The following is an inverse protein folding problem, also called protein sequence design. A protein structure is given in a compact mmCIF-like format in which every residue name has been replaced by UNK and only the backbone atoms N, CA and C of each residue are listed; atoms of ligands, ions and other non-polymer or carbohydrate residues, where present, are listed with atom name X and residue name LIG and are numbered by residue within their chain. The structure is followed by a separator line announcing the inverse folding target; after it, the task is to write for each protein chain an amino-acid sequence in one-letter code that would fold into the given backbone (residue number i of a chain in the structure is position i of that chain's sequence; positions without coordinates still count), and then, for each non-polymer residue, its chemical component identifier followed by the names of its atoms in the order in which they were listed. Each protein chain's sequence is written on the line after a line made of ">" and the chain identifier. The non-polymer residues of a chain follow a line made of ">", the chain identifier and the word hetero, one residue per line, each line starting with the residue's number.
data_IF_599043987294
#
_entry.id   IF_599043987294
#
_cell.length_a   1.000
_cell.length_b   1.000
_cell.length_c   1.000
_cell.angle_alpha   90.00
_cell.angle_beta   90.00
_cell.angle_gamma   90.00
#
_symmetry.space_group_name_H-M   'P 1'
#
loop_
_entity.id
_entity.type
_entity.pdbx_description
1 polymer ?
#
# COMPACT_ATOMS: atom_id res chain seq x y z
N UNK A 1 -12.62 5.24 13.51
CA UNK A 1 -11.97 5.41 15.39
C UNK A 1 -11.70 3.88 16.03
N UNK A 2 -12.37 3.02 14.98
CA UNK A 2 -12.18 1.70 15.65
C UNK A 2 -11.03 0.63 14.76
N UNK A 3 -10.70 1.11 13.94
CA UNK A 3 -9.71 0.55 13.11
C UNK A 3 -8.36 1.52 13.70
N UNK A 4 -8.40 2.68 14.22
CA UNK A 4 -7.03 3.18 14.51
C UNK A 4 -6.74 2.40 16.53
N UNK A 5 -7.86 2.12 17.05
CA UNK A 5 -7.87 1.16 18.26
C UNK A 5 -6.77 -0.22 17.68
N UNK A 6 -7.68 -1.22 17.25
CA UNK A 6 -7.31 -1.82 16.66
C UNK A 6 -5.96 -2.19 16.03
N UNK A 7 -5.33 -1.30 15.07
CA UNK A 7 -4.31 -1.18 14.74
C UNK A 7 -2.88 -0.86 16.13
N UNK A 8 -3.53 0.11 16.53
CA UNK A 8 -2.92 0.21 18.25
C UNK A 8 -2.63 -1.29 19.27
N UNK A 9 -3.54 -1.79 19.13
CA UNK A 9 -3.39 -3.13 19.75
C UNK A 9 -2.59 -4.27 19.16
N UNK A 10 -2.70 -4.39 17.85
CA UNK A 10 -1.90 -5.37 16.62
C UNK A 10 -0.35 -5.00 17.22
N UNK A 11 0.04 -3.16 17.11
CA UNK A 11 1.03 -2.32 16.94
C UNK A 11 1.66 -3.52 18.66
N UNK A 12 1.17 -3.26 19.66
CA UNK A 12 1.28 -3.19 20.72
C UNK A 12 1.34 -4.88 21.41
N UNK A 13 1.06 -5.66 20.76
CA UNK A 13 0.93 -7.30 20.57
C UNK A 13 2.37 -7.29 20.29
N UNK A 14 3.39 -6.65 19.78
CA UNK A 14 4.60 -7.06 19.20
C UNK A 14 4.67 -8.39 18.48
N UNK A 15 3.94 -8.41 17.77
CA UNK A 15 4.05 -10.54 16.92
C UNK A 15 5.42 -10.16 16.25
N UNK A 16 6.06 -11.32 15.15
CA UNK A 16 6.65 -11.22 14.24
C UNK A 16 5.99 -11.05 12.29
N UNK A 17 4.23 -11.13 12.40
CA UNK A 17 4.13 -11.14 11.69
C UNK A 17 2.76 -10.85 11.60
N UNK A 18 2.08 -9.24 10.97
CA UNK A 18 1.25 -9.05 10.75
C UNK A 18 0.47 -8.88 9.77
N UNK A 19 -0.88 -9.06 9.42
CA UNK A 19 -1.87 -9.33 8.40
C UNK A 19 -3.00 -8.01 8.52
N UNK A 20 -2.53 -7.22 7.65
CA UNK A 20 -3.17 -5.80 7.46
C UNK A 20 -4.41 -5.55 6.31
N UNK A 21 -5.78 -5.85 6.79
CA UNK A 21 -6.30 -6.16 5.75
C UNK A 21 -7.38 -4.36 6.23
N UNK A 22 -7.36 -3.79 4.93
CA UNK A 22 -7.32 -2.51 4.62
C UNK A 22 -7.25 -1.22 5.53
N UNK A 23 -6.23 -1.32 6.86
CA UNK A 23 -6.29 -0.41 7.60
C UNK A 23 -6.59 0.91 7.82
N UNK A 24 -6.21 1.37 6.18
CA UNK A 24 -6.29 3.08 5.96
C UNK A 24 -7.60 3.46 5.54
N UNK A 25 -8.86 2.39 5.25
CA UNK A 25 -9.45 3.01 4.66
C UNK A 25 -10.84 3.66 5.25
N UNK A 26 -10.82 4.19 6.46
CA UNK A 26 -11.62 4.90 7.19
C UNK A 26 -10.74 5.87 7.98
N UNK A 27 -9.58 6.25 7.23
CA UNK A 27 -9.02 7.29 7.61
C UNK A 27 -8.96 8.62 7.01
N UNK A 28 -8.69 9.73 7.05
CA UNK A 28 -8.42 10.61 6.04
C UNK A 28 -7.11 10.48 5.30
N UNK A 29 -6.41 10.95 4.11
CA UNK A 29 -5.66 10.90 3.40
C UNK A 29 -4.31 11.22 4.18
N UNK A 30 -4.72 12.73 4.79
CA UNK A 30 -3.13 12.65 5.53
C UNK A 30 -2.95 12.11 7.23
N UNK A 31 -3.95 11.97 7.77
CA UNK A 31 -3.92 10.85 8.97
C UNK A 31 -3.55 9.29 8.53
N UNK A 32 -3.78 8.85 6.95
CA UNK A 32 -3.50 7.50 6.26
C UNK A 32 -2.12 7.61 6.79
N UNK A 33 -1.70 8.76 5.92
CA UNK A 33 0.13 8.69 5.63
C UNK A 33 0.92 8.91 6.70
N UNK A 34 0.13 9.44 7.87
CA UNK A 34 0.77 9.74 9.30
C UNK A 34 1.22 8.58 9.62
N UNK A 35 -0.12 7.51 9.32
CA UNK A 35 0.07 5.85 9.94
C UNK A 35 1.34 4.94 9.43
N UNK A 36 1.13 5.41 7.91
CA UNK A 36 1.73 4.69 7.42
C UNK A 36 3.27 4.47 7.41
N UNK A 37 3.73 6.31 7.58
CA UNK A 37 5.36 6.37 7.44
C UNK A 37 5.56 6.03 9.12
N UNK A 38 4.89 6.33 10.33
CA UNK A 38 4.99 6.25 11.72
C UNK A 38 4.95 4.63 12.22
N UNK A 39 4.11 3.71 11.53
CA UNK A 39 3.82 2.78 11.70
C UNK A 39 4.48 1.66 10.77
N UNK A 40 3.60 1.52 9.64
CA UNK A 40 3.63 0.66 8.58
C UNK A 40 4.79 0.66 7.34
N UNK A 41 5.34 1.59 7.24
CA UNK A 41 5.75 1.38 5.96
C UNK A 41 7.30 1.37 6.75
N UNK A 42 8.46 1.83 5.90
CA UNK A 42 10.05 1.35 5.95
C UNK A 42 10.44 1.84 7.16
N UNK A 43 10.15 3.07 7.43
CA UNK A 43 10.69 4.03 8.53
C UNK A 43 9.79 3.75 9.81
N UNK A 44 8.69 2.97 9.78
CA UNK A 44 7.90 2.67 10.88
C UNK A 44 7.88 2.02 11.65
N UNK A 45 7.55 1.82 13.01
CA UNK A 45 7.90 1.06 14.23
C UNK A 45 7.83 -0.38 13.87
N UNK A 46 7.11 -0.89 12.44
CA UNK A 46 6.93 -2.34 12.17
C UNK A 46 8.35 -2.87 11.50
N UNK A 47 9.28 -1.85 11.12
CA UNK A 47 10.54 -1.87 9.36
C UNK A 47 10.92 -2.73 9.84
N UNK A 48 10.99 -3.72 11.06
CA UNK A 48 12.01 -5.28 11.22
C UNK A 48 10.59 -6.41 11.51
N UNK A 49 9.74 -6.19 10.87
CA UNK A 49 8.89 -6.90 11.10
C UNK A 49 8.29 -7.49 9.82
N UNK A 50 7.38 -8.92 9.59
CA UNK A 50 6.95 -9.06 8.34
C UNK A 50 5.65 -8.48 8.56
N UNK A 51 5.07 -7.66 7.16
CA UNK A 51 3.88 -6.93 6.96
C UNK A 51 3.19 -7.60 5.30
N UNK A 52 1.99 -8.06 5.65
CA UNK A 52 1.63 -8.53 4.80
C UNK A 52 -0.14 -7.12 4.31
N UNK A 53 0.11 -6.47 3.98
CA UNK A 53 -0.57 -5.46 3.62
C UNK A 53 -1.97 -5.42 2.40
N UNK A 54 -3.09 -5.81 2.51
CA UNK A 54 -3.72 -5.41 1.59
C UNK A 54 -4.77 -4.32 1.61
N UNK A 55 -5.13 -3.77 0.33
CA UNK A 55 -4.97 -2.27 0.53
C UNK A 55 -5.37 -1.79 -0.98
N UNK A 56 -7.05 -1.26 -1.16
CA UNK A 56 -7.12 -0.51 -2.29
C UNK A 56 -6.65 0.82 -2.33
N UNK A 57 -5.98 1.52 -1.72
CA UNK A 57 -5.26 2.51 -1.78
C UNK A 57 -3.98 2.40 -2.42
N UNK A 58 -3.44 3.28 -3.25
CA UNK A 58 -2.53 2.91 -4.46
C UNK A 58 -1.10 4.19 -3.93
N UNK A 59 -1.15 4.55 -2.66
CA UNK A 59 -0.61 5.77 -2.93
C UNK A 59 0.52 5.28 -1.59
N UNK A 60 0.48 4.24 -1.24
CA UNK A 60 1.60 3.68 -0.59
C UNK A 60 2.49 2.37 -1.74
N UNK A 61 2.15 1.90 -2.67
CA UNK A 61 2.58 0.95 -3.53
C UNK A 61 4.25 1.03 -3.42
N UNK A 62 4.78 2.35 -4.04
CA UNK A 62 5.87 2.57 -4.33
C UNK A 62 7.08 2.25 -2.91
N UNK A 63 6.67 2.41 -1.75
CA UNK A 63 7.20 2.28 -0.57
C UNK A 63 7.10 0.16 -0.27
N UNK A 64 6.44 -0.24 -0.90
CA UNK A 64 6.69 -1.78 0.02
C UNK A 64 7.73 -2.49 -1.47
N UNK A 65 7.58 -3.88 -0.57
CA UNK A 65 9.02 -4.37 -0.89
C UNK A 65 8.40 -5.33 -2.00
N UNK A 66 7.32 -6.02 -2.36
CA UNK A 66 6.50 -7.17 -3.26
C UNK A 66 5.16 -6.58 -3.04
N UNK A 67 4.43 -6.65 -4.40
CA UNK A 67 3.02 -5.93 -4.57
C UNK A 67 2.83 -7.79 -5.43
N UNK A 68 1.77 -8.14 -4.66
CA UNK A 68 0.77 -9.32 -5.28
C UNK A 68 -0.43 -8.94 -5.67
N UNK A 69 -0.76 -8.87 -7.49
CA UNK A 69 -1.77 -8.57 -7.73
C UNK A 69 -3.17 -9.98 -8.11
N UNK A 70 -4.08 -9.46 -7.20
CA UNK A 70 -5.26 -11.37 -7.46
C UNK A 70 -6.00 -10.39 -7.94
N UNK A 71 -7.05 -11.29 -9.10
CA UNK A 71 -7.71 -11.08 -10.21
C UNK A 71 -8.61 -12.54 -10.30
N UNK A 72 -9.92 -12.62 -10.25
CA UNK A 72 -10.88 -14.02 -10.03
C UNK A 72 -10.31 -14.69 -9.31
N UNK A 73 -9.48 -14.14 -7.85
CA UNK A 73 -8.92 -15.30 -6.78
C UNK A 73 -8.07 -16.48 -7.40
N UNK A 74 -7.59 -15.81 -8.66
CA UNK A 74 -5.88 -16.17 -8.66
C UNK A 74 -4.71 -14.88 -8.76
N UNK A 75 -3.80 -15.44 -8.73
CA UNK A 75 -2.34 -14.48 -8.49
C UNK A 75 -2.16 -13.86 -10.05
N UNK A 76 -2.37 -12.70 -10.52
CA UNK A 76 -2.59 -12.60 -11.50
C UNK A 76 -0.84 -12.03 -11.84
N UNK A 77 -0.18 -11.34 -11.29
CA UNK A 77 1.25 -10.83 -11.00
C UNK A 77 1.96 -10.80 -9.75
N UNK A 78 2.76 -10.44 -9.87
CA UNK A 78 3.66 -10.62 -8.61
C UNK A 78 5.23 -9.50 -9.13
N UNK A 79 5.67 -8.83 -8.37
CA UNK A 79 6.47 -8.36 -8.43
C UNK A 79 7.27 -7.15 -7.90
N UNK A 80 8.09 -6.44 -7.63
CA UNK A 80 7.95 -4.65 -7.37
C UNK A 80 7.35 -3.99 -7.95
N UNK A 81 7.10 -2.93 -7.28
CA UNK A 81 6.43 -1.49 -8.36
C UNK A 81 6.76 -0.94 -9.47
N UNK A 82 8.01 -1.29 -9.68
CA UNK A 82 8.84 -0.68 -11.38
C UNK A 82 8.58 -1.90 -12.23
N UNK A 83 8.69 -2.94 -11.94
CA UNK A 83 8.48 -4.23 -12.05
C UNK A 83 7.40 -4.66 -12.86
N UNK A 84 6.25 -4.60 -12.05
CA UNK A 84 5.40 -4.33 -12.41
C UNK A 84 4.46 -2.98 -13.43
N UNK A 85 4.80 -2.19 -13.15
CA UNK A 85 4.74 -0.76 -13.88
C UNK A 85 5.47 -1.46 -15.34
N UNK A 86 6.72 -1.49 -15.71
CA UNK A 86 7.59 -1.64 -16.70
C UNK A 86 6.00 -2.89 -17.48
N UNK A 87 5.89 -4.26 -16.72
CA UNK A 87 5.08 -4.48 -17.64
C UNK A 87 3.47 -4.44 -18.35
N UNK A 88 3.19 -3.14 -17.66
CA UNK A 88 2.39 -2.74 -18.51
C UNK A 88 1.14 -3.34 -18.56
N UNK A 89 0.58 -4.92 -17.42
CA UNK A 89 -0.24 -5.43 -17.16
C UNK A 89 -1.39 -4.45 -16.63
N UNK A 90 -2.34 -5.75 -15.66
CA UNK A 90 -3.16 -5.55 -14.96
C UNK A 90 -2.64 -4.53 -13.74
N UNK A 91 -1.54 -4.56 -13.15
CA UNK A 91 -1.43 -3.62 -12.72
C UNK A 91 -0.92 -2.04 -12.63
N UNK A 92 -0.61 -2.04 -13.65
CA UNK A 92 -0.87 -0.60 -14.33
C UNK A 92 -2.07 -0.02 -14.71
N UNK A 93 -3.18 -1.22 -15.59
CA UNK A 93 -4.62 -0.58 -15.58
C UNK A 93 -5.42 -0.20 -14.19
N UNK A 94 -5.39 -1.02 -13.77
CA UNK A 94 -5.70 -0.64 -12.33
C UNK A 94 -5.52 0.26 -11.82
N UNK A 95 -4.00 0.93 -11.89
CA UNK A 95 -3.23 2.37 -10.98
C UNK A 95 -3.80 3.56 -12.13
N UNK A 96 -3.85 3.26 -13.40
CA UNK A 96 -4.30 4.05 -14.06
C UNK A 96 -5.95 4.74 -13.97
N UNK A 97 -6.86 3.59 -13.98
CA UNK A 97 -7.77 4.22 -13.65
C UNK A 97 -8.53 4.30 -12.00
N UNK A 98 -7.46 3.83 -11.00
CA UNK A 98 -7.89 4.59 -9.45
C UNK A 98 -7.33 5.71 -9.94
N UNK A 99 -6.37 6.49 -10.45
CA UNK A 99 -5.80 7.92 -10.47
C UNK A 99 -6.91 8.57 -11.11
N UNK A 100 -6.88 8.37 -12.27
CA UNK A 100 -8.43 8.97 -12.78
C UNK A 100 -9.73 9.27 -11.91
N UNK A 101 -10.11 8.08 -11.09
CA UNK A 101 -11.42 8.53 -10.24
C UNK A 101 -10.77 8.99 -9.13
N UNK A 102 -9.40 9.15 -8.38
CA UNK A 102 -9.46 9.85 -7.17
C UNK A 102 -8.81 10.96 -7.53
N UNK A 103 -8.23 11.57 -8.51
CA UNK A 103 -7.89 12.77 -8.63
C UNK A 103 -6.61 13.03 -7.57
N UNK A 104 -5.65 11.82 -7.76
CA UNK A 104 -4.52 11.66 -6.70
C UNK A 104 -3.08 12.41 -7.66
N UNK A 105 -3.31 13.58 -7.66
CA UNK A 105 -1.59 14.25 -8.18
C UNK A 105 -0.25 13.74 -7.86
N UNK A 106 -0.01 13.82 -6.39
CA UNK A 106 0.95 13.20 -5.63
C UNK A 106 1.52 12.25 -6.32
N UNK A 107 0.28 10.63 -6.91
CA UNK A 107 0.72 9.64 -7.08
C UNK A 107 1.33 9.73 -8.72
N UNK A 108 0.75 10.78 -9.58
CA UNK A 108 1.10 11.14 -11.00
C UNK A 108 2.29 11.36 -11.19
N UNK A 109 3.01 12.38 -10.29
CA UNK A 109 4.16 12.77 -9.85
C UNK A 109 5.47 11.72 -9.20
N UNK A 110 4.84 11.06 -8.60
CA UNK A 110 5.72 10.18 -8.19
C UNK A 110 6.13 8.81 -9.29
N UNK A 111 4.94 8.53 -9.97
CA UNK A 111 4.73 7.90 -11.17
C UNK A 111 5.82 8.02 -12.48
N UNK A 112 5.73 9.90 -12.39
CA UNK A 112 6.48 10.29 -13.48
C UNK A 112 8.17 10.21 -13.12
N UNK A 113 8.63 10.42 -12.12
CA UNK A 113 9.66 10.23 -11.57
C UNK A 113 10.26 8.82 -11.31
N UNK A 114 9.16 7.71 -11.27
CA UNK A 114 9.45 6.29 -11.21
C UNK A 114 10.03 5.76 -12.57
N UNK A 115 9.23 6.33 -13.96
CA UNK A 115 9.15 6.10 -15.19
C UNK A 115 10.73 6.88 -15.67
N UNK A 116 11.11 7.73 -15.55
CA UNK A 116 12.14 8.67 -15.95
C UNK A 116 13.56 8.12 -15.66
#
# INVERSE_FOLDING_TARGET
>A
QKQRVSLARAVYHDADIYLLDDPLSAVDSHVGKHIFENIIGPKGQLNKKTRILVTHAVTFLPQVDVIVVMKAGEISEIGTFKELMAKKGEFSEFLIQHITDTGEEELNTEMEELLN
#
